data_IF_594838476455
#
_entry.id   IF_594838476455
#
_cell.length_a   1.000
_cell.length_b   1.000
_cell.length_c   1.000
_cell.angle_alpha   90.00
_cell.angle_beta   90.00
_cell.angle_gamma   90.00
#
_symmetry.space_group_name_H-M   'P 1'
#
loop_
_entity.id
_entity.type
_entity.pdbx_description
1 polymer ?
#
# COMPACT_ATOMS: atom_id res chain seq x y z
N UNK A 1 6.59 14.04 14.45
CA UNK A 1 6.35 14.63 13.79
C UNK A 1 5.72 16.40 14.11
N UNK A 2 4.50 16.53 14.88
CA UNK A 2 3.84 17.01 15.43
C UNK A 2 3.45 17.07 16.99
N UNK A 3 3.42 17.90 17.97
CA UNK A 3 2.64 17.47 19.18
C UNK A 3 1.55 16.06 19.27
N UNK A 4 1.88 15.08 19.87
CA UNK A 4 1.15 14.18 20.05
C UNK A 4 1.26 13.10 18.17
N UNK A 5 1.62 13.46 17.42
CA UNK A 5 1.81 13.03 16.18
C UNK A 5 3.62 12.38 15.75
N UNK A 6 3.11 11.29 16.04
CA UNK A 6 4.61 10.37 15.82
C UNK A 6 4.90 10.03 14.62
N UNK A 7 5.85 9.41 14.43
CA UNK A 7 6.08 8.15 12.83
C UNK A 7 7.80 7.51 13.39
N UNK A 8 7.23 6.08 13.81
CA UNK A 8 8.59 5.67 13.63
C UNK A 8 9.00 5.06 12.63
N UNK A 9 10.26 4.87 12.37
CA UNK A 9 10.68 4.32 11.04
C UNK A 9 11.40 3.28 11.47
N UNK A 10 11.55 2.16 10.62
CA UNK A 10 12.12 0.44 10.04
C UNK A 10 12.97 0.90 9.21
N UNK A 11 14.35 0.49 9.15
CA UNK A 11 15.36 -0.03 8.69
C UNK A 11 14.84 -1.21 7.40
N UNK A 12 14.11 -1.72 7.97
CA UNK A 12 13.33 -2.98 7.24
C UNK A 12 12.46 -2.26 6.55
N UNK A 13 12.52 -2.24 5.31
CA UNK A 13 11.86 -1.96 3.84
C UNK A 13 11.59 -0.48 3.83
N UNK A 14 12.12 0.31 4.88
CA UNK A 14 12.18 1.37 5.12
C UNK A 14 10.99 2.25 5.97
N UNK A 15 10.14 1.15 6.47
CA UNK A 15 9.09 1.42 6.80
C UNK A 15 8.13 2.11 8.11
N UNK A 16 7.36 2.93 7.76
CA UNK A 16 6.84 3.95 8.53
C UNK A 16 5.92 3.43 9.22
N UNK A 17 5.69 3.28 10.52
CA UNK A 17 4.40 3.17 11.55
C UNK A 17 4.16 4.32 12.08
N UNK A 18 2.43 4.98 12.13
CA UNK A 18 2.47 5.68 12.81
C UNK A 18 1.67 5.71 14.18
N UNK A 19 1.74 6.94 14.62
CA UNK A 19 1.19 6.91 16.41
C UNK A 19 0.46 8.66 16.39
N UNK A 20 -0.82 8.47 16.18
CA UNK A 20 -1.58 9.56 16.96
C UNK A 20 -2.13 9.57 18.07
N UNK A 21 -1.78 10.60 19.21
CA UNK A 21 -2.39 10.50 20.70
C UNK A 21 -3.43 11.99 20.77
N UNK A 22 -4.47 10.95 20.79
CA UNK A 22 -5.75 11.96 21.71
C UNK A 22 -5.76 11.69 23.26
N UNK A 23 -6.72 12.25 24.25
CA UNK A 23 -7.01 12.36 25.26
C UNK A 23 -7.53 10.69 26.11
N UNK A 24 -8.26 9.82 25.01
CA UNK A 24 -9.28 8.89 25.13
C UNK A 24 -8.40 7.83 25.01
N UNK A 25 -8.04 7.92 23.26
CA UNK A 25 -7.59 6.80 22.54
C UNK A 25 -6.46 7.06 21.82
N UNK A 26 -5.66 6.53 20.66
CA UNK A 26 -4.32 6.59 19.82
C UNK A 26 -4.64 5.89 18.57
N UNK A 27 -4.59 6.39 17.78
CA UNK A 27 -4.44 5.57 16.52
C UNK A 27 -3.03 5.01 16.19
N UNK A 28 -3.00 4.12 16.07
CA UNK A 28 -1.41 3.25 15.31
C UNK A 28 -2.03 3.31 14.00
N UNK A 29 -1.18 3.55 13.20
CA UNK A 29 -0.99 3.53 11.28
C UNK A 29 0.05 2.73 10.73
N UNK A 30 -0.48 1.10 10.52
CA UNK A 30 0.28 0.21 10.22
C UNK A 30 0.82 -0.53 11.39
N UNK A 31 1.39 -1.91 11.21
CA UNK A 31 1.73 -3.07 12.40
C UNK A 31 3.02 -3.83 12.03
N UNK A 32 3.55 -3.44 11.21
CA UNK A 32 4.92 -4.62 10.43
C UNK A 32 4.07 -5.90 10.26
N UNK A 33 5.50 -6.47 9.23
CA UNK A 33 5.44 -8.15 8.91
C UNK A 33 5.39 -9.08 9.13
N UNK A 34 5.15 -9.31 10.82
CA UNK A 34 4.38 -10.42 11.48
C UNK A 34 4.59 -9.96 13.26
N UNK A 35 4.02 -11.07 13.48
CA UNK A 35 3.56 -10.77 15.10
C UNK A 35 4.41 -10.31 16.14
N UNK A 36 5.80 -10.54 16.11
CA UNK A 36 6.71 -10.08 16.82
C UNK A 36 7.44 -8.83 16.86
N UNK A 37 7.22 -8.30 15.18
CA UNK A 37 7.79 -6.80 15.10
C UNK A 37 6.48 -6.29 15.52
N UNK A 38 5.00 -6.46 15.02
CA UNK A 38 4.12 -6.37 15.76
C UNK A 38 3.80 -6.15 17.42
N UNK A 39 4.98 -6.86 18.29
CA UNK A 39 4.94 -6.91 19.55
C UNK A 39 5.70 -5.58 19.82
N UNK A 40 6.96 -6.01 19.38
CA UNK A 40 7.53 -4.50 19.12
C UNK A 40 7.46 -3.16 18.97
N UNK A 41 6.64 -3.07 18.04
CA UNK A 41 5.70 -1.97 17.83
C UNK A 41 4.80 -1.30 18.89
N UNK A 42 3.96 -2.29 19.40
CA UNK A 42 2.88 -2.09 20.41
C UNK A 42 3.69 -1.90 22.16
N UNK A 43 4.68 -2.64 22.26
CA UNK A 43 5.43 -1.92 23.81
C UNK A 43 6.22 -0.74 23.22
N UNK A 44 6.24 0.20 21.82
CA UNK A 44 7.23 1.27 21.69
C UNK A 44 6.51 1.94 21.72
N UNK A 45 4.92 2.07 21.44
CA UNK A 45 3.24 2.48 21.35
C UNK A 45 3.15 3.26 23.19
N UNK A 46 3.26 2.12 23.82
CA UNK A 46 2.90 1.58 25.57
C UNK A 46 4.19 2.37 25.89
N UNK A 47 5.41 2.82 25.64
CA UNK A 47 6.36 3.54 26.56
C UNK A 47 6.02 5.28 26.00
N UNK A 48 4.88 5.68 25.15
CA UNK A 48 4.60 6.81 24.75
C UNK A 48 2.63 7.08 25.32
N UNK A 49 2.13 5.81 25.25
CA UNK A 49 0.42 6.08 25.90
C UNK A 49 -0.07 4.89 26.30
N UNK A 50 -0.92 5.06 27.32
CA UNK A 50 -1.70 4.08 27.96
C UNK A 50 -3.01 3.84 28.04
N UNK A 51 -3.30 4.93 26.53
CA UNK A 51 -4.87 5.04 26.38
C UNK A 51 -5.47 3.82 25.55
N UNK A 52 -6.49 3.82 25.09
CA UNK A 52 -7.15 2.72 24.12
C UNK A 52 -6.68 2.88 22.71
N UNK A 53 -6.32 1.70 22.40
CA UNK A 53 -5.86 1.59 21.45
C UNK A 53 -6.67 1.40 20.29
N UNK A 54 -6.62 2.37 18.86
CA UNK A 54 -7.28 1.93 17.63
C UNK A 54 -6.18 1.62 16.54
N UNK A 55 -6.35 0.96 15.68
CA UNK A 55 -5.44 0.62 14.59
C UNK A 55 -6.05 0.59 13.15
N UNK A 56 -5.45 1.48 12.06
CA UNK A 56 -6.26 1.59 11.17
C UNK A 56 -4.19 1.11 10.13
N UNK A 57 -5.49 -0.49 9.10
CA UNK A 57 -4.28 -0.59 8.11
C UNK A 57 -4.73 0.01 6.99
N UNK A 58 -3.32 0.83 6.17
CA UNK A 58 -3.31 1.77 4.85
C UNK A 58 -4.07 0.77 4.17
N UNK A 59 -3.58 -0.46 3.92
CA UNK A 59 -3.76 -1.20 2.78
C UNK A 59 -3.36 -2.90 3.19
N UNK A 60 -3.50 -3.76 2.13
CA UNK A 60 -3.38 -5.29 2.39
C UNK A 60 -1.84 -5.78 2.21
N UNK A 61 -1.02 -5.48 1.91
CA UNK A 61 0.21 -5.64 2.07
C UNK A 61 1.04 -6.38 3.72
N UNK A 62 1.28 -7.11 3.50
CA UNK A 62 1.89 -7.93 4.76
C UNK A 62 2.86 -7.07 5.95
N UNK A 63 3.66 -6.44 5.59
CA UNK A 63 4.20 -5.04 6.12
C UNK A 63 3.07 -4.46 6.81
N UNK A 64 1.95 -4.44 6.53
CA UNK A 64 1.40 -3.24 6.92
C UNK A 64 0.26 -4.03 8.10
N UNK A 65 -0.01 -5.26 7.81
CA UNK A 65 -1.18 -5.66 8.25
C UNK A 65 -0.82 -7.05 9.18
N UNK A 66 0.21 -7.96 8.84
CA UNK A 66 0.84 -9.17 9.84
C UNK A 66 0.80 -9.02 11.26
N UNK A 67 1.02 -7.99 11.29
CA UNK A 67 1.78 -7.43 13.20
C UNK A 67 -0.08 -7.35 13.81
N UNK A 68 -1.21 -7.23 12.69
CA UNK A 68 -2.54 -7.35 13.39
C UNK A 68 -2.56 -7.93 14.86
N UNK A 69 -1.73 -9.21 14.65
CA UNK A 69 -1.75 -10.46 15.66
C UNK A 69 -1.24 -9.62 17.33
N UNK A 70 -0.50 -8.85 17.06
CA UNK A 70 -0.54 -7.99 18.37
C UNK A 70 -1.22 -7.31 18.89
N UNK A 71 -2.08 -6.41 17.90
CA UNK A 71 -3.26 -5.87 18.30
C UNK A 71 -4.49 -6.02 18.37
N UNK A 72 -4.61 -7.39 18.38
CA UNK A 72 -5.97 -8.40 18.33
C UNK A 72 -6.75 -7.91 19.45
N UNK A 73 -6.83 -7.20 20.54
CA UNK A 73 -7.32 -6.71 21.30
C UNK A 73 -8.10 -4.90 21.02
N UNK A 74 -7.45 -4.33 20.03
CA UNK A 74 -7.81 -3.36 19.72
C UNK A 74 -8.97 -2.87 18.81
N UNK A 75 -9.75 -2.28 17.85
CA UNK A 75 -10.21 -1.59 17.03
C UNK A 75 -9.65 -1.61 16.27
N UNK A 76 -9.41 -2.72 15.06
CA UNK A 76 -8.30 -3.20 13.77
C UNK A 76 -9.47 -2.04 12.61
N UNK A 77 -9.30 -1.02 12.18
CA UNK A 77 -9.98 -0.57 11.04
C UNK A 77 -9.07 -0.75 9.90
N UNK A 78 -9.78 -1.02 8.72
CA UNK A 78 -9.27 -0.65 7.45
C UNK A 78 -10.36 -0.26 5.95
N UNK A 79 -10.03 -0.24 5.09
CA UNK A 79 -10.94 -0.21 3.45
C UNK A 79 -11.54 -1.90 3.95
N UNK A 80 -13.10 -1.65 3.10
CA UNK A 80 -13.64 -3.15 2.80
C UNK A 80 -12.77 -4.03 1.75
N UNK A 81 -12.34 -3.69 0.80
CA UNK A 81 -11.26 -3.95 -0.18
C UNK A 81 -10.29 -4.58 0.50
N UNK A 82 -9.35 -4.02 1.65
CA UNK A 82 -8.04 -4.37 2.27
C UNK A 82 -8.79 -5.32 3.12
N UNK A 83 -9.63 -5.52 3.82
CA UNK A 83 -9.97 -6.92 4.46
C UNK A 83 -10.42 -8.22 3.64
N UNK A 84 -11.28 -8.40 2.60
CA UNK A 84 -10.87 -9.06 1.34
C UNK A 84 -9.48 -9.07 0.93
N UNK A 85 -8.95 -8.37 0.96
CA UNK A 85 -7.79 -8.41 -0.30
C UNK A 85 -6.87 -9.80 0.95
N UNK A 86 -6.80 -8.91 2.04
CA UNK A 86 -5.92 -9.66 3.00
C UNK A 86 -6.24 -11.47 2.89
N UNK A 87 -7.53 -11.37 3.27
CA UNK A 87 -8.40 -12.69 3.42
C UNK A 87 -8.24 -13.66 1.76
N UNK A 88 -7.88 -12.79 1.06
CA UNK A 88 -7.59 -13.79 -0.22
C UNK A 88 -6.57 -13.83 -0.52
N UNK A 89 -5.31 -13.03 0.20
CA UNK A 89 -3.52 -12.82 -0.52
C UNK A 89 -2.98 -13.46 0.86
N UNK A 90 -3.20 -13.32 1.44
CA UNK A 90 -2.52 -13.21 2.87
C UNK A 90 -1.59 -14.73 2.83
N UNK A 91 -2.19 -15.69 2.91
CA UNK A 91 -1.33 -16.96 2.87
C UNK A 91 -0.35 -16.85 1.49
N UNK A 92 -0.80 -16.31 0.64
CA UNK A 92 0.35 -16.50 -0.74
C UNK A 92 1.46 -15.48 -0.46
N UNK A 93 1.33 -14.62 0.20
CA UNK A 93 2.32 -13.29 0.62
C UNK A 93 3.00 -13.82 1.64
N UNK A 94 2.60 -14.59 2.17
CA UNK A 94 3.41 -15.25 3.87
C UNK A 94 4.18 -16.15 2.88
N UNK A 95 3.43 -17.11 2.41
CA UNK A 95 4.42 -18.31 1.62
C UNK A 95 5.49 -17.68 0.38
N UNK A 96 5.75 -15.95 0.04
CA UNK A 96 6.12 -15.78 -0.75
C UNK A 96 7.18 -14.87 0.07
N UNK A 97 7.28 -14.06 1.20
CA UNK A 97 8.50 -13.88 2.06
C UNK A 97 9.12 -14.96 3.07
N UNK A 98 7.82 -16.40 3.09
CA UNK A 98 8.92 -17.22 3.38
C UNK A 98 10.11 -17.68 2.79
N UNK A 99 9.67 -17.81 1.42
CA UNK A 99 10.62 -18.50 0.49
C UNK A 99 11.29 -17.53 0.16
N UNK A 100 11.66 -16.42 0.28
CA UNK A 100 12.66 -14.88 -0.27
C UNK A 100 13.58 -14.92 0.98
N UNK A 101 12.74 -14.95 2.39
CA UNK A 101 13.86 -15.44 3.24
C UNK A 101 15.11 -16.66 3.66
N UNK A 102 14.24 -17.60 3.12
CA UNK A 102 14.70 -19.02 2.74
C UNK A 102 15.63 -18.90 1.99
N UNK A 103 15.67 -18.16 0.81
CA UNK A 103 16.30 -18.09 -0.26
C UNK A 103 17.42 -16.81 0.23
N UNK A 104 17.36 -16.04 0.92
CA UNK A 104 18.58 -15.04 1.42
C UNK A 104 18.91 -15.75 2.83
N UNK A 105 19.03 -16.63 3.22
CA UNK A 105 20.15 -17.03 4.41
C UNK A 105 19.30 -16.64 5.50
N UNK A 106 17.99 -16.34 5.84
CA UNK A 106 17.03 -15.55 6.99
C UNK A 106 16.05 -16.58 7.61
N UNK A 107 16.36 -18.25 7.68
CA UNK A 107 15.82 -18.62 8.24
C UNK A 107 14.63 -18.86 9.27
N UNK A 108 15.60 -17.93 10.72
CA UNK A 108 15.02 -17.41 11.76
C UNK A 108 14.12 -16.57 11.57
N UNK A 109 13.83 -15.54 10.54
CA UNK A 109 13.08 -14.41 10.76
C UNK A 109 11.68 -15.30 9.18
N UNK A 110 12.01 -16.50 8.51
CA UNK A 110 11.09 -17.05 8.03
C UNK A 110 10.50 -18.03 9.01
N UNK A 111 10.52 -18.30 10.01
CA UNK A 111 10.09 -19.10 11.37
C UNK A 111 8.98 -18.07 12.05
N UNK A 112 9.56 -16.60 11.79
CA UNK A 112 8.56 -16.33 12.74
C UNK A 112 7.85 -15.67 11.76
N UNK A 113 7.51 -15.48 10.46
CA UNK A 113 7.06 -15.23 9.53
C UNK A 113 5.34 -16.41 9.38
N UNK A 114 6.33 -17.26 9.28
CA UNK A 114 5.45 -18.59 9.20
C UNK A 114 4.49 -18.77 10.26
N UNK A 115 5.11 -18.72 11.84
CA UNK A 115 3.99 -18.88 12.98
C UNK A 115 3.06 -17.83 13.33
N UNK A 116 3.19 -16.70 12.35
CA UNK A 116 2.05 -15.44 12.36
C UNK A 116 0.94 -15.81 11.76
N UNK A 117 0.07 -15.64 13.12
CA UNK A 117 -1.78 -15.18 13.37
C UNK A 117 -1.89 -14.53 12.30
N UNK A 118 -2.32 -14.79 10.77
CA UNK A 118 -2.92 -13.08 10.24
C UNK A 118 -4.40 -13.00 10.85
N UNK A 119 -4.39 -11.48 11.71
CA UNK A 119 -5.94 -11.15 12.03
C UNK A 119 -5.76 -10.12 11.07
N UNK A 120 -7.18 -10.57 10.58
CA UNK A 120 -8.11 -9.33 9.61
C UNK A 120 -8.88 -7.71 10.16
N UNK A 121 -9.08 -7.04 9.65
CA UNK A 121 -8.74 -6.39 10.06
C UNK A 121 -10.57 -6.15 9.66
N UNK A 122 -11.71 -5.61 10.84
CA UNK A 122 -12.94 -6.10 10.92
C UNK A 122 -13.86 -4.52 11.24
N UNK A 123 -13.23 -3.36 11.61
CA UNK A 123 -14.03 -2.06 11.33
C UNK A 123 -13.60 -1.81 10.32
N UNK A 124 -14.38 -2.04 9.12
CA UNK A 124 -14.62 -1.81 7.68
C UNK A 124 -15.27 -0.81 7.37
N UNK A 125 -14.64 0.11 6.73
CA UNK A 125 -15.20 1.50 5.41
C UNK A 125 -15.38 1.29 4.20
N UNK A 126 -15.58 2.29 3.94
CA UNK A 126 -15.82 2.60 2.45
C UNK A 126 -15.68 4.07 1.80
N UNK A 127 -16.00 4.73 2.60
CA UNK A 127 -15.70 6.46 2.55
C UNK A 127 -14.90 6.85 3.49
N UNK A 128 -14.94 8.33 3.42
CA UNK A 128 -14.30 9.10 4.37
C UNK A 128 -15.17 8.91 5.72
N UNK A 129 -13.75 8.22 6.10
CA UNK A 129 -14.52 8.11 8.10
C UNK A 129 -13.28 9.39 8.99
N UNK A 130 -14.30 9.79 10.08
CA UNK A 130 -13.93 10.52 11.33
C UNK A 130 -13.28 9.71 12.41
N UNK A 131 -12.54 9.67 13.00
CA UNK A 131 -12.58 8.94 14.68
C UNK A 131 -12.72 10.28 15.70
N UNK A 132 -12.97 10.03 16.78
CA UNK A 132 -12.69 11.16 17.76
C UNK A 132 -11.66 10.30 18.98
N UNK A 133 -10.46 10.69 18.57
CA UNK A 133 -9.55 10.10 19.57
C UNK A 133 -9.47 10.61 21.63
N UNK A 134 -10.56 11.51 21.46
CA UNK A 134 -10.93 12.45 22.44
C UNK A 134 -10.22 13.59 22.41
N UNK A 135 -10.77 14.71 22.32
CA UNK A 135 -10.45 15.90 21.90
C UNK A 135 -9.71 15.93 20.48
N UNK A 136 -9.37 14.91 19.79
CA UNK A 136 -8.61 14.89 18.37
C UNK A 136 -9.16 14.74 17.63
N UNK A 137 -9.77 15.10 16.18
CA UNK A 137 -9.64 14.03 15.29
C UNK A 137 -9.23 13.67 14.57
N UNK A 138 -9.20 12.24 13.76
CA UNK A 138 -8.22 11.84 13.10
C UNK A 138 -9.58 11.49 11.68
N UNK A 139 -8.96 11.71 10.40
CA UNK A 139 -9.57 11.32 9.08
C UNK A 139 -9.06 10.03 8.48
N UNK A 140 -9.53 9.02 8.19
CA UNK A 140 -9.16 8.05 7.42
C UNK A 140 -10.38 8.45 5.97
N UNK A 141 -9.19 8.43 4.91
CA UNK A 141 -9.97 8.80 3.88
C UNK A 141 -9.45 7.92 2.85
N UNK A 142 -10.38 7.47 2.14
CA UNK A 142 -10.47 6.98 0.68
C UNK A 142 -10.36 8.10 -0.46
N UNK A 143 -8.85 8.04 -0.76
CA UNK A 143 -8.30 9.17 -1.95
C UNK A 143 -9.04 8.64 -3.34
N UNK A 144 -9.23 6.89 -3.39
CA UNK A 144 -9.42 6.44 -5.00
C UNK A 144 -8.13 5.58 -5.14
N UNK A 145 -8.01 4.82 -6.50
CA UNK A 145 -7.41 3.30 -6.54
C UNK A 145 -5.85 3.97 -6.72
N UNK A 146 -4.96 3.38 -6.08
CA UNK A 146 -3.22 3.82 -6.52
C UNK A 146 -2.46 2.62 -6.20
N UNK A 147 -2.01 2.42 -4.96
CA UNK A 147 -1.10 1.24 -5.38
C UNK A 147 -1.49 0.06 -4.51
N UNK A 148 -2.85 0.43 -4.19
CA UNK A 148 -4.16 -0.91 -4.50
C UNK A 148 -5.43 -0.34 -4.91
N UNK A 149 -6.39 -1.19 -4.67
CA UNK A 149 -7.68 -0.86 -4.53
C UNK A 149 -8.33 -0.48 -3.59
N UNK A 150 -7.29 -0.49 -2.72
CA UNK A 150 -8.17 -0.29 -0.57
C UNK A 150 -7.33 0.61 -0.27
N UNK A 151 -6.38 1.55 -0.53
CA UNK A 151 -5.58 2.69 -0.28
C UNK A 151 -6.38 3.44 0.62
N UNK A 152 -6.11 3.32 2.15
CA UNK A 152 -5.99 4.35 2.94
C UNK A 152 -5.53 5.52 3.09
N UNK A 153 -5.16 6.73 3.32
CA UNK A 153 -4.63 7.41 4.01
C UNK A 153 -5.20 7.99 5.13
N UNK A 154 -4.44 8.50 6.15
CA UNK A 154 -4.93 9.16 7.75
C UNK A 154 -4.40 10.71 7.59
N UNK A 155 -5.47 11.19 7.55
CA UNK A 155 -5.28 12.98 7.81
C UNK A 155 -5.55 13.42 9.19
N UNK A 156 -4.39 14.03 9.75
CA UNK A 156 -4.56 14.79 10.98
C UNK A 156 -4.74 16.48 11.20
N UNK A 157 -6.16 16.65 10.71
CA UNK A 157 -6.57 18.00 10.51
C UNK A 157 -5.85 19.15 11.34
N UNK A 158 -6.00 19.05 13.07
CA UNK A 158 -4.84 20.13 13.62
C UNK A 158 -3.29 20.08 13.41
N UNK A 159 -2.80 18.85 13.07
CA UNK A 159 -1.52 18.57 12.94
C UNK A 159 -1.03 19.53 11.67
N UNK A 160 -1.59 19.41 10.74
CA UNK A 160 -1.16 19.65 9.16
C UNK A 160 -0.88 17.97 8.71
N UNK A 161 -0.76 16.83 9.27
CA UNK A 161 0.22 15.50 8.86
C UNK A 161 -0.87 14.99 8.21
N UNK A 162 -0.43 14.51 7.12
CA UNK A 162 -1.26 13.32 6.64
C UNK A 162 0.10 11.47 6.93
N UNK A 163 -0.63 10.28 6.62
CA UNK A 163 0.30 9.38 6.58
C UNK A 163 -0.81 8.57 5.38
N UNK A 164 0.26 8.75 4.51
CA UNK A 164 -0.29 8.06 2.85
C UNK A 164 -0.55 6.89 2.76
N UNK A 165 0.25 5.92 3.59
CA UNK A 165 0.67 4.75 2.92
C UNK A 165 1.42 4.52 2.40
N UNK A 166 1.37 3.27 1.17
CA UNK A 166 2.27 3.54 -0.07
C UNK A 166 1.93 4.07 -1.23
N UNK A 167 0.82 5.08 -1.08
CA UNK A 167 0.56 6.08 -2.13
C UNK A 167 1.38 7.14 -2.31
N UNK A 168 2.54 7.18 -1.33
CA UNK A 168 3.57 8.32 -1.50
C UNK A 168 4.96 7.68 -1.02
N UNK A 169 5.36 6.42 -1.93
CA UNK A 169 6.95 5.89 -1.02
C UNK A 169 8.14 6.44 -1.46
N UNK A 170 8.97 6.52 -0.38
CA UNK A 170 10.17 6.79 -0.99
C UNK A 170 11.18 5.54 -0.57
N UNK A 171 10.98 4.71 -0.78
CA UNK A 171 11.67 3.07 -0.18
C UNK A 171 11.93 2.17 -1.53
N UNK A 172 11.45 1.85 -1.86
CA UNK A 172 11.67 0.99 -3.10
C UNK A 172 11.25 1.52 -4.79
N UNK A 173 11.24 0.66 -5.63
CA UNK A 173 10.21 0.80 -7.18
C UNK A 173 8.90 0.46 -5.96
N UNK A 174 7.92 0.79 -6.56
CA UNK A 174 6.57 1.07 -6.33
C UNK A 174 6.35 -0.80 -6.56
N UNK A 175 5.29 -1.35 -5.29
CA UNK A 175 4.30 -2.71 -6.13
C UNK A 175 3.81 -2.15 -7.18
N UNK A 176 3.90 -3.43 -7.98
CA UNK A 176 2.65 -3.23 -9.35
C UNK A 176 1.45 -4.11 -10.10
N UNK A 177 1.95 -5.30 -8.95
CA UNK A 177 1.07 -6.65 -8.80
C UNK A 177 -0.56 -6.56 -8.68
N UNK A 178 -1.05 -5.56 -7.53
CA UNK A 178 -2.05 -5.20 -7.68
C UNK A 178 -2.19 -3.33 -7.81
N UNK A 179 -1.59 -2.87 -8.58
CA UNK A 179 -1.50 -1.58 -8.33
C UNK A 179 -2.66 -0.72 -9.66
N UNK A 180 -2.72 0.58 -9.58
CA UNK A 180 -3.79 1.12 -10.73
C UNK A 180 -2.68 2.72 -11.28
N UNK A 181 -1.97 2.29 -11.77
CA UNK A 181 -0.92 3.53 -12.22
C UNK A 181 -1.71 4.60 -13.07
N UNK A 182 -2.73 4.44 -14.07
CA UNK A 182 -3.52 5.48 -14.43
C UNK A 182 -4.63 5.64 -13.68
N UNK A 183 -5.25 5.31 -12.50
CA UNK A 183 -5.98 6.04 -11.52
C UNK A 183 -4.98 6.51 -10.25
N UNK A 184 -4.04 6.11 -10.09
CA UNK A 184 -2.95 6.81 -8.62
C UNK A 184 -2.73 7.93 -8.71
N UNK A 185 -2.39 8.73 -9.97
CA UNK A 185 -2.41 10.01 -10.13
C UNK A 185 -3.39 11.12 -10.05
N UNK A 186 -4.67 10.67 -10.28
CA UNK A 186 -6.07 11.44 -10.19
C UNK A 186 -6.38 11.24 -8.39
N UNK A 187 -5.63 9.82 -7.98
CA UNK A 187 -5.68 9.66 -6.63
C UNK A 187 -4.98 10.29 -5.86
N UNK A 188 -3.65 10.57 -6.35
CA UNK A 188 -3.15 11.84 -5.32
C UNK A 188 -3.36 12.63 -5.23
N UNK A 189 -4.26 13.32 -6.77
CA UNK A 189 -4.81 14.93 -6.41
C UNK A 189 -5.63 14.88 -5.86
N UNK A 190 -6.73 14.25 -5.66
CA UNK A 190 -7.76 13.98 -4.73
C UNK A 190 -7.80 13.86 -3.38
N UNK A 191 -6.65 13.41 -3.05
CA UNK A 191 -5.75 13.26 -1.60
C UNK A 191 -5.32 14.64 -0.95
N UNK A 192 -4.28 15.69 -2.15
CA UNK A 192 -3.48 16.85 -1.77
C UNK A 192 -5.13 17.31 -2.14
N UNK A 193 -6.35 17.63 -2.46
CA UNK A 193 -7.15 18.57 -2.10
C UNK A 193 -7.84 18.12 -0.76
N UNK A 194 -7.74 16.71 -0.20
CA UNK A 194 -8.54 16.28 1.32
C UNK A 194 -6.72 17.08 2.77
N UNK A 195 -6.18 16.70 1.95
CA UNK A 195 -5.21 17.12 2.77
C UNK A 195 -4.92 18.12 3.81
N UNK A 196 -5.20 18.50 5.24
CA UNK A 196 -4.84 19.20 6.31
C UNK A 196 -4.20 20.71 5.63
N UNK A 197 -4.54 21.35 5.71
CA UNK A 197 -4.04 22.97 6.01
C UNK A 197 -4.69 23.47 5.27
N UNK A 198 -5.30 22.27 4.44
CA UNK A 198 -5.83 23.30 3.30
C UNK A 198 -7.34 23.89 3.56
N UNK A 199 -7.36 24.89 4.10
CA UNK A 199 -8.64 25.25 4.26
C UNK A 199 -9.47 25.29 3.07
N UNK A 200 -10.69 24.56 3.38
CA UNK A 200 -11.96 24.17 2.98
C UNK A 200 -12.88 25.21 3.54
N UNK A 201 -12.78 25.96 3.33
CA UNK A 201 -14.09 27.46 3.63
C UNK A 201 -15.37 26.69 3.24
N UNK A 202 -16.54 26.61 4.31
CA UNK A 202 -17.77 26.09 3.36
C UNK A 202 -18.42 27.27 3.28
N UNK A 203 -19.13 27.15 2.04
CA UNK A 203 -19.54 28.43 1.29
C UNK A 203 -19.16 29.74 1.13
N UNK A 204 -18.91 29.66 0.07
CA UNK A 204 -19.08 30.95 -0.78
C UNK A 204 -18.46 30.99 -2.16
N UNK A 205 -19.49 31.36 -3.19
CA UNK A 205 -19.29 30.90 -4.60
C UNK A 205 -18.45 32.20 -4.66
N UNK A 206 -17.37 32.64 -5.40
CA UNK A 206 -16.38 33.14 -5.64
C UNK A 206 -15.61 34.41 -4.73
N UNK A 207 -14.13 34.15 -4.93
CA UNK A 207 -13.11 35.23 -5.23
C UNK A 207 -12.11 34.40 -4.83
N UNK A 208 -11.36 34.68 -6.25
CA UNK A 208 -9.80 34.38 -6.03
C UNK A 208 -8.35 34.97 -6.04
N UNK A 209 -8.35 35.25 -4.47
CA UNK A 209 -7.49 36.08 -4.09
C UNK A 209 -5.47 35.60 -4.37
N UNK A 210 -5.39 35.96 -5.14
CA UNK A 210 -3.66 35.92 -5.60
C UNK A 210 -2.83 36.26 -3.91
N UNK A 211 -2.07 36.08 -4.23
CA UNK A 211 -0.56 36.43 -3.43
C UNK A 211 0.78 36.09 -4.08
N UNK A 212 1.96 37.12 -3.92
CA UNK A 212 2.82 37.43 -4.70
C UNK A 212 3.91 36.61 -4.25
N UNK A 213 4.99 36.19 -4.92
CA UNK A 213 6.35 35.51 -4.28
C UNK A 213 7.36 36.87 -3.77
N UNK A 214 8.19 36.37 -2.88
CA UNK A 214 9.20 37.61 -2.29
C UNK A 214 10.25 37.76 -3.54
N UNK A 215 10.50 39.04 -3.72
CA UNK A 215 11.55 38.89 -4.77
C UNK A 215 12.93 39.59 -3.76
N UNK A 216 14.21 39.01 -3.71
CA UNK A 216 15.11 39.64 -3.32
C UNK A 216 16.43 39.34 -4.60
N UNK A 217 16.94 40.11 -5.03
CA UNK A 217 18.10 39.48 -5.69
C UNK A 217 19.57 40.40 -4.84
N UNK A 218 20.79 39.21 -5.33
CA UNK A 218 22.13 39.28 -5.46
C UNK A 218 22.44 38.89 -6.54
N UNK A 219 23.48 39.03 -6.85
CA UNK A 219 24.31 39.11 -8.38
C UNK A 219 25.34 38.74 -7.80
N UNK A 220 26.80 37.38 -8.61
CA UNK A 220 27.85 37.22 -8.33
C UNK A 220 29.15 37.85 -8.64
N UNK A 221 30.61 36.82 -7.99
CA UNK A 221 31.83 37.08 -8.50
C UNK A 221 32.05 35.49 -8.97
N UNK A 222 32.03 35.28 -10.95
CA UNK A 222 33.49 34.72 -11.44
C UNK A 222 33.62 33.58 -10.87
N UNK A 223 33.14 32.21 -11.23
CA UNK A 223 33.21 31.53 -12.76
C UNK A 223 34.74 30.93 -12.37
N UNK A 224 35.06 29.85 -13.55
CA UNK A 224 35.34 28.12 -13.02
C UNK A 224 36.40 27.68 -14.19
N UNK A 225 36.02 26.41 -14.35
CA UNK A 225 36.25 25.76 -15.31
C UNK A 225 35.70 24.40 -14.82
N UNK A 226 33.86 23.92 -14.92
CA UNK A 226 33.69 23.12 -16.45
C UNK A 226 33.39 21.79 -16.41
N UNK A 227 32.45 20.80 -16.64
CA UNK A 227 30.95 20.63 -16.68
C UNK A 227 30.82 19.39 -15.99
N UNK A 228 29.36 19.03 -15.66
CA UNK A 228 28.24 19.40 -15.59
C UNK A 228 27.16 19.10 -16.42
N UNK A 229 26.22 18.37 -16.52
CA UNK A 229 24.67 18.69 -17.07
C UNK A 229 23.69 17.63 -16.15
N UNK A 230 22.83 18.44 -15.41
CA UNK A 230 21.42 17.87 -15.77
C UNK A 230 21.11 18.67 -14.48
N UNK A 231 18.99 18.98 -14.88
CA UNK A 231 18.81 18.97 -16.20
C UNK A 231 17.98 20.67 -16.21
N UNK A 232 17.08 21.01 -17.23
CA UNK A 232 16.06 21.52 -17.13
C UNK A 232 14.68 21.56 -17.63
N UNK A 233 13.48 22.14 -16.79
CA UNK A 233 12.48 22.57 -17.59
C UNK A 233 11.72 23.49 -18.76
N UNK A 234 10.68 22.55 -19.79
CA UNK A 234 10.28 23.50 -20.75
C UNK A 234 9.06 23.76 -20.17
N UNK A 235 8.08 24.50 -20.77
CA UNK A 235 6.70 24.91 -20.83
C UNK A 235 6.41 25.05 -22.27
N UNK A 236 4.92 25.02 -23.70
CA UNK A 236 4.67 25.06 -24.12
C UNK A 236 4.75 25.74 -25.73
N UNK A 237 5.19 25.42 -26.76
CA UNK A 237 5.27 26.40 -27.66
C UNK A 237 5.55 25.33 -29.19
N UNK A 238 4.72 25.69 -30.29
CA UNK A 238 4.80 24.45 -31.16
C UNK A 238 5.49 25.94 -32.16
N UNK A 239 5.75 25.54 -33.37
CA UNK A 239 5.64 24.00 -34.38
C UNK A 239 6.81 23.65 -35.15
N UNK A 240 6.63 22.58 -36.39
CA UNK A 240 7.68 22.80 -37.61
C UNK A 240 8.81 21.54 -37.08
N UNK A 241 8.50 20.31 -37.97
CA UNK A 241 9.25 20.07 -38.78
C UNK A 241 10.74 19.44 -39.06
N UNK A 242 11.14 18.04 -38.42
CA UNK A 242 12.09 17.60 -39.63
C UNK A 242 11.47 15.96 -39.12
N UNK A 243 12.58 14.99 -40.07
CA UNK A 243 12.25 13.52 -40.63
C UNK A 243 13.64 12.82 -40.04
N UNK A 244 12.79 11.83 -39.26
CA UNK A 244 13.18 10.33 -39.33
C UNK A 244 14.80 9.81 -39.58
N UNK A 245 15.40 8.32 -39.27
CA UNK A 245 14.66 7.50 -39.74
C UNK A 245 14.74 6.42 -38.93
N UNK A 246 13.82 4.93 -39.81
CA UNK A 246 13.34 4.21 -38.58
C UNK A 246 14.08 2.66 -39.11
N UNK A 247 14.52 1.86 -38.35
CA UNK A 247 14.34 0.26 -38.38
C UNK A 247 14.75 -0.06 -36.75
N UNK A 248 14.15 -1.23 -36.62
CA UNK A 248 13.47 -2.53 -37.37
C UNK A 248 12.35 -2.95 -36.34
N UNK A 249 11.33 -3.97 -37.40
CA UNK A 249 10.01 -4.60 -36.83
C UNK A 249 10.12 -5.73 -36.32
N UNK A 250 9.35 -6.53 -35.08
CA UNK A 250 9.17 -7.74 -35.29
C UNK A 250 7.82 -8.07 -34.95
N UNK A 251 7.14 -8.97 -35.64
CA UNK A 251 5.26 -8.58 -35.90
C UNK A 251 5.09 -9.78 -35.63
N UNK A 252 3.55 -10.16 -34.12
CA UNK A 252 2.80 -11.56 -34.07
C UNK A 252 1.99 -11.11 -34.77
N UNK A 253 0.88 -12.39 -35.58
CA UNK A 253 -0.28 -11.89 -36.43
C UNK A 253 -1.05 -12.87 -35.63
N UNK A 254 -2.10 -11.92 -35.06
CA UNK A 254 -3.34 -12.82 -34.32
C UNK A 254 -4.77 -12.88 -35.67
N UNK A 255 -4.99 -14.32 -35.82
CA UNK A 255 -6.13 -14.15 -36.92
C UNK A 255 -6.96 -15.01 -36.20
N UNK A 256 -8.21 -14.36 -35.96
CA UNK A 256 -9.55 -15.17 -35.69
C UNK A 256 -10.09 -15.23 -36.91
N UNK A 257 -10.71 -16.52 -36.74
CA UNK A 257 -11.91 -17.43 -37.39
C UNK A 257 -12.82 -18.56 -37.01
N UNK A 258 -13.79 -18.77 -36.71
CA UNK A 258 -14.96 -19.65 -36.33
C UNK A 258 -15.11 -20.98 -37.00
N UNK A 259 -15.28 -21.78 -36.37
CA UNK A 259 -15.34 -23.14 -36.90
C UNK A 259 -15.85 -23.84 -36.02
N UNK A 260 -17.42 -24.23 -35.86
CA UNK A 260 -18.42 -25.32 -35.71
C UNK A 260 -18.69 -26.50 -36.28
N UNK A 261 -18.16 -27.84 -35.64
CA UNK A 261 -19.78 -28.66 -35.54
C UNK A 261 -20.05 -29.22 -34.21
N UNK A 262 -21.31 -29.67 -33.94
CA UNK A 262 -21.76 -30.41 -33.35
C UNK A 262 -21.31 -32.15 -33.22
N UNK A 263 -20.91 -32.63 -32.33
CA UNK A 263 -21.73 -34.71 -31.63
C UNK A 263 -21.77 -34.98 -30.62
N UNK A 264 -22.55 -35.54 -30.50
CA UNK A 264 -23.07 -36.55 -29.13
C UNK A 264 -21.83 -36.57 -27.85
N UNK A 265 -22.27 -37.23 -26.35
CA UNK A 265 -23.54 -38.46 -26.52
C UNK A 265 -23.57 -38.76 -25.10
N UNK A 266 -24.99 -38.47 -24.46
CA UNK A 266 -24.94 -38.76 -23.05
C UNK A 266 -25.82 -40.68 -23.23
N UNK A 267 -25.16 -41.26 -22.59
CA UNK A 267 -25.74 -42.76 -22.15
C UNK A 267 -25.79 -43.04 -20.89
N UNK A 268 -26.88 -43.53 -20.30
CA UNK A 268 -26.74 -44.29 -18.58
C UNK A 268 -26.41 -45.23 -18.31
N UNK A 269 -26.05 -46.14 -17.58
CA UNK A 269 -26.06 -47.96 -17.09
C UNK A 269 -25.66 -48.12 -15.77
N UNK A 270 -26.81 -49.01 -15.59
CA UNK A 270 -26.96 -49.34 -14.39
C UNK A 270 -26.11 -49.83 -12.99
N UNK A 271 -25.96 -49.49 -12.17
CA UNK A 271 -25.39 -50.27 -10.69
C UNK A 271 -26.14 -51.78 -10.62
N UNK A 272 -25.55 -52.36 -10.08
CA UNK A 272 -25.16 -52.84 -8.89
C UNK A 272 -24.03 -53.36 -7.72
N UNK A 273 -23.32 -52.97 -7.02
CA UNK A 273 -22.90 -53.26 -5.52
C UNK A 273 -21.47 -54.19 -6.06
N UNK A 274 -20.61 -54.34 -4.54
CA UNK A 274 -20.09 -53.36 -3.85
C UNK A 274 -18.90 -53.62 -3.25
N UNK A 275 -17.91 -52.20 -3.27
CA UNK A 275 -16.30 -52.40 -2.98
C UNK A 275 -15.84 -51.08 -2.02
N UNK A 276 -15.31 -51.70 -1.34
CA UNK A 276 -14.54 -50.77 -0.39
C UNK A 276 -13.40 -50.09 -0.59
N UNK A 277 -13.47 -48.49 -0.92
CA UNK A 277 -12.45 -48.16 -1.50
C UNK A 277 -12.65 -46.30 -1.20
N UNK A 278 -11.82 -45.87 -0.88
CA UNK A 278 -11.34 -44.65 -0.88
C UNK A 278 -11.85 -43.66 -2.00
N UNK A 279 -12.94 -42.73 -1.91
CA UNK A 279 -13.30 -41.57 -2.99
C UNK A 279 -11.94 -40.40 -2.65
N UNK A 280 -10.78 -40.11 -3.05
CA UNK A 280 -10.26 -38.93 -3.64
C UNK A 280 -11.11 -37.95 -4.03
N UNK A 281 -11.41 -36.89 -3.89
CA UNK A 281 -12.03 -35.97 -5.24
C UNK A 281 -11.03 -35.11 -5.91
N UNK A 282 -10.80 -34.89 -7.20
CA UNK A 282 -10.24 -34.53 -8.26
C UNK A 282 -11.51 -34.03 -8.92
N UNK A 283 -11.17 -32.69 -8.69
CA UNK A 283 -11.74 -31.02 -9.54
C UNK A 283 -11.12 -30.61 -10.89
N UNK A 284 -12.15 -30.25 -12.03
CA UNK A 284 -11.42 -29.83 -13.67
C UNK A 284 -10.21 -28.62 -13.18
N UNK A 285 -8.84 -28.74 -13.60
CA UNK A 285 -8.36 -27.68 -13.69
C UNK A 285 -9.32 -26.70 -14.67
N UNK A 286 -9.21 -25.27 -14.11
CA UNK A 286 -9.94 -23.95 -14.82
C UNK A 286 -8.64 -23.32 -15.77
N UNK A 287 -8.63 -22.57 -16.73
CA UNK A 287 -7.62 -22.28 -17.73
C UNK A 287 -6.73 -20.83 -17.09
N UNK A 288 -5.60 -21.11 -16.59
CA UNK A 288 -4.37 -20.35 -17.27
C UNK A 288 -4.34 -19.01 -16.33
N UNK A 289 -4.55 -18.77 -15.46
CA UNK A 289 -3.96 -17.40 -14.57
C UNK A 289 -2.77 -17.87 -14.42
N UNK A 290 -1.95 -16.50 -15.10
CA UNK A 290 -0.40 -16.74 -15.51
C UNK A 290 -0.05 -16.55 -13.78
N UNK A 291 0.52 -17.63 -13.37
CA UNK A 291 1.21 -17.31 -12.30
C UNK A 291 3.03 -16.67 -12.67
N UNK A 292 2.74 -15.78 -12.98
CA UNK A 292 4.23 -15.20 -13.09
C UNK A 292 4.81 -14.38 -11.47
N UNK A 293 6.15 -15.11 -11.63
CA UNK A 293 7.16 -14.61 -10.04
C UNK A 293 6.85 -13.34 -9.93
N UNK A 294 6.91 -12.52 -8.97
CA UNK A 294 6.83 -11.02 -8.32
C UNK A 294 8.31 -11.31 -8.53
N UNK A 295 8.81 -9.89 -9.45
CA UNK A 295 10.38 -9.45 -9.72
C UNK A 295 10.24 -8.65 -8.13
N UNK A 296 11.59 -9.07 -7.67
CA UNK A 296 11.96 -8.78 -6.28
C UNK A 296 12.32 -7.13 -5.93
N UNK A 297 10.92 -6.61 -5.29
CA UNK A 297 11.20 -5.95 -5.13
C UNK A 297 12.79 -5.69 -3.88
N UNK A 298 13.17 -4.59 -3.26
CA UNK A 298 14.28 -5.17 -2.39
C UNK A 298 14.04 -5.19 -1.20
N UNK A 299 14.09 -6.64 -0.74
CA UNK A 299 13.66 -7.14 0.83
C UNK A 299 14.70 -6.67 1.43
N UNK A 300 15.18 -5.40 1.90
CA UNK A 300 16.41 -5.04 2.78
C UNK A 300 15.17 -5.05 4.17
N UNK A 301 15.66 -6.26 5.00
CA UNK A 301 15.37 -6.27 5.98
C UNK A 301 16.17 -6.70 7.06
N UNK A 302 16.65 -5.58 8.13
CA UNK A 302 18.32 -5.13 8.53
C UNK A 302 17.76 -6.06 10.36
N UNK A 303 19.25 -5.91 10.75
CA UNK A 303 19.51 -6.41 11.97
C UNK A 303 18.43 -5.52 13.14
N UNK A 304 19.23 -6.22 14.50
CA UNK A 304 18.35 -5.63 15.56
C UNK A 304 18.77 -3.96 15.71
N UNK A 305 17.12 -2.99 15.40
CA UNK A 305 16.52 -1.88 15.26
C UNK A 305 17.13 -1.34 16.06
N UNK A 306 17.97 0.41 16.12
CA UNK A 306 17.79 1.64 17.16
C UNK A 306 16.35 2.37 16.50
N UNK A 307 15.47 1.70 16.41
CA UNK A 307 14.19 2.58 15.60
C UNK A 307 13.35 3.58 16.67
N UNK A 308 13.55 5.09 16.70
CA UNK A 308 13.32 5.95 17.10
C UNK A 308 12.03 6.54 16.55
N UNK A 309 11.04 7.10 17.58
CA UNK A 309 9.86 8.02 17.19
C UNK A 309 10.50 9.16 17.04
N UNK A 310 9.98 9.97 16.27
CA UNK A 310 10.23 11.59 15.43
C UNK A 310 9.03 12.16 15.38
#
# INVERSE_FOLDING_TARGET
MAPGVHVRRHEELKLNCGLVVGEKRSLVVDTRSFHAQGQDLLESVRRITDTELVVVNTHAHYDHCFGNAAFRDSQIYAHSGAAEGLRRTGEHQRQQVVDHLRSTDREHLAEQVEDTEIVLPFYLIEDDTALDLGGRTVELQYAGRGHTDHDLAVGVPDAGVVFAGDLVEEGADPAMEDAFPMEWAPTLRSLLGRAPGRRRTPGCPGTATSWTAPSSRRRPSSSPPWPSVSPRCWAPGSPAWTRWPTRAAASVSARTRSGWPLSGRWSCGTDPRPGTGRSTVVAPAGPGAALTRIPAASFALGGPECSSWT
#
